data_IF_716702398247
#
_entry.id   IF_716702398247
#
_cell.length_a   1.000
_cell.length_b   1.000
_cell.length_c   1.000
_cell.angle_alpha   90.00
_cell.angle_beta   90.00
_cell.angle_gamma   90.00
#
_symmetry.space_group_name_H-M   'P 1'
#
loop_
_entity.id
_entity.type
_entity.pdbx_description
1 polymer ?
#
# COMPACT_ATOMS: atom_id res chain seq x y z
N UNK A 1 4.73 4.62 4.87
CA UNK A 1 4.77 6.26 5.54
C UNK A 1 3.40 6.68 5.46
N UNK A 2 2.84 7.00 4.58
CA UNK A 2 1.17 7.41 4.25
C UNK A 2 0.28 7.10 5.57
N UNK A 3 0.58 6.03 5.70
CA UNK A 3 -0.27 5.36 7.08
C UNK A 3 -0.07 5.20 7.66
N UNK A 4 1.45 5.71 8.47
CA UNK A 4 1.92 5.71 9.58
C UNK A 4 2.77 6.64 9.79
N UNK A 5 3.01 7.55 9.37
CA UNK A 5 3.50 8.94 9.39
C UNK A 5 5.47 8.55 9.19
N UNK A 6 5.36 7.23 9.27
CA UNK A 6 7.37 6.89 9.19
C UNK A 6 7.46 6.16 8.00
N UNK A 7 8.60 6.16 7.96
CA UNK A 7 9.21 5.09 7.32
C UNK A 7 9.07 3.16 7.84
N UNK A 8 8.84 2.20 6.68
CA UNK A 8 8.73 0.86 7.41
C UNK A 8 9.95 0.32 7.93
N UNK A 9 11.19 0.75 7.41
CA UNK A 9 12.40 0.33 7.51
C UNK A 9 13.54 1.09 8.27
N UNK A 10 13.10 2.45 8.48
CA UNK A 10 13.92 2.88 9.45
C UNK A 10 14.50 2.43 11.12
N UNK A 11 15.76 2.63 10.72
CA UNK A 11 16.40 2.20 11.92
C UNK A 11 17.19 3.35 12.28
N UNK A 12 18.31 3.42 13.65
CA UNK A 12 19.02 4.51 13.94
C UNK A 12 20.54 4.05 13.35
N UNK A 13 21.01 3.40 12.41
CA UNK A 13 21.83 3.03 11.46
C UNK A 13 21.54 2.71 10.29
N UNK A 14 22.07 2.85 8.88
CA UNK A 14 21.72 3.33 7.47
C UNK A 14 21.89 1.76 7.05
N UNK A 15 23.08 0.59 7.93
CA UNK A 15 23.05 -0.66 7.65
C UNK A 15 22.25 -1.59 7.93
N UNK A 16 21.16 -1.40 9.30
CA UNK A 16 20.35 -1.74 9.45
C UNK A 16 18.93 -1.57 8.69
N UNK A 17 18.62 -0.67 8.55
CA UNK A 17 17.78 -0.29 7.57
C UNK A 17 18.23 -0.49 5.90
N UNK A 18 19.17 -0.77 5.91
CA UNK A 18 19.50 -1.79 4.42
C UNK A 18 19.05 -3.22 4.52
N UNK A 19 19.29 -3.41 5.79
CA UNK A 19 19.12 -5.24 5.90
C UNK A 19 17.75 -5.31 6.14
N UNK A 20 16.90 -4.43 6.83
CA UNK A 20 15.84 -5.12 6.96
C UNK A 20 14.50 -4.55 5.19
N UNK A 21 15.35 -3.85 4.23
CA UNK A 21 14.93 -3.45 3.20
C UNK A 21 15.30 -5.00 2.45
N UNK A 22 16.23 -5.52 2.39
CA UNK A 22 16.65 -6.65 1.97
C UNK A 22 15.97 -7.58 2.40
N UNK A 23 15.57 -7.72 3.64
CA UNK A 23 14.60 -8.78 4.02
C UNK A 23 13.39 -8.57 3.90
N UNK A 24 13.33 -7.59 3.70
CA UNK A 24 11.17 -7.30 3.59
C UNK A 24 11.01 -7.38 5.48
N UNK A 25 11.48 -6.90 5.96
CA UNK A 25 11.17 -6.83 7.95
C UNK A 25 10.41 -5.86 7.88
N UNK A 26 9.52 -5.83 8.43
CA UNK A 26 9.00 -4.05 8.85
C UNK A 26 7.67 -4.74 9.66
N UNK A 27 7.50 -3.62 10.61
CA UNK A 27 6.14 -3.99 11.67
C UNK A 27 4.86 -3.11 11.39
N UNK A 28 4.33 -3.73 11.64
CA UNK A 28 2.76 -2.82 11.60
C UNK A 28 1.85 -2.22 12.85
N UNK A 29 2.01 -1.07 12.87
CA UNK A 29 1.39 -0.28 14.04
C UNK A 29 0.15 -1.55 14.47
N UNK A 30 -0.80 -1.16 15.47
CA UNK A 30 -2.07 -1.85 15.93
C UNK A 30 -2.62 -0.60 15.14
N UNK A 31 -2.81 0.13 14.85
CA UNK A 31 -3.62 1.14 14.23
C UNK A 31 -3.73 0.83 12.64
N UNK A 32 -3.29 0.31 12.34
CA UNK A 32 -3.58 0.18 10.79
C UNK A 32 -4.31 -1.31 10.59
N UNK A 33 -5.28 -1.02 9.65
CA UNK A 33 -6.55 -2.10 9.67
C UNK A 33 -5.66 -2.98 9.12
N UNK A 34 -6.45 -4.45 8.81
CA UNK A 34 -5.77 -5.52 8.58
C UNK A 34 -5.78 -5.89 7.04
N UNK A 35 -6.86 -5.07 6.38
CA UNK A 35 -7.12 -4.52 4.68
C UNK A 35 -5.79 -3.59 4.21
N UNK A 36 -5.66 -2.79 4.94
CA UNK A 36 -4.48 -1.91 4.51
C UNK A 36 -2.72 -3.09 4.78
N UNK A 37 -3.11 -3.50 5.47
CA UNK A 37 -1.43 -4.25 5.73
C UNK A 37 -1.38 -5.43 4.99
N UNK A 38 -2.90 -5.71 4.39
CA UNK A 38 -2.45 -7.12 3.41
C UNK A 38 -1.79 -6.32 1.94
N UNK A 39 -2.49 -5.21 1.59
CA UNK A 39 -2.37 -4.54 0.98
C UNK A 39 -0.78 -3.85 0.42
N UNK A 40 -0.05 -3.33 1.85
CA UNK A 40 1.35 -3.30 1.89
C UNK A 40 2.26 -4.78 2.18
N UNK A 41 1.92 -5.57 2.21
CA UNK A 41 2.28 -6.79 2.45
C UNK A 41 2.66 -7.34 0.66
N UNK A 42 1.45 -7.14 -0.02
CA UNK A 42 1.55 -7.65 -1.66
C UNK A 42 2.13 -6.54 -2.10
N UNK A 43 2.17 -5.58 -2.04
CA UNK A 43 3.50 -4.59 -2.72
C UNK A 43 5.10 -4.80 -2.18
N UNK A 44 5.20 -4.51 -1.08
CA UNK A 44 6.54 -5.03 -0.37
C UNK A 44 6.81 -6.48 -0.66
N UNK A 45 7.28 -7.38 -1.90
CA UNK A 45 7.83 -8.32 -1.28
C UNK A 45 9.35 -8.41 -2.31
N UNK A 46 9.68 -9.15 -1.87
CA UNK A 46 11.80 -9.45 -1.99
C UNK A 46 11.84 -9.96 -3.22
N UNK A 47 10.67 -10.52 -4.23
CA UNK A 47 10.99 -11.17 -5.43
C UNK A 47 9.71 -9.93 -6.23
N UNK A 48 10.50 -8.98 -6.83
CA UNK A 48 9.80 -8.46 -8.28
C UNK A 48 8.58 -8.77 -8.53
N UNK A 49 8.57 -9.63 -8.70
CA UNK A 49 7.78 -10.57 -9.95
C UNK A 49 6.43 -11.23 -9.21
N UNK A 50 6.88 -11.26 -7.66
CA UNK A 50 5.44 -11.25 -6.72
C UNK A 50 4.85 -10.40 -6.57
N UNK A 51 5.42 -9.09 -6.48
CA UNK A 51 4.37 -7.81 -6.56
C UNK A 51 3.72 -7.43 -7.23
N UNK A 52 2.22 -6.97 -6.86
CA UNK A 52 1.25 -6.94 -6.74
C UNK A 52 0.85 -5.85 -7.82
N UNK A 53 0.73 -5.92 -9.43
CA UNK A 53 1.17 -5.04 -10.60
C UNK A 53 -0.21 -4.01 -10.32
N UNK A 54 0.25 -2.33 -10.70
CA UNK A 54 -0.95 -1.44 -10.50
C UNK A 54 -1.94 -1.84 -10.83
N UNK A 55 -2.29 -2.66 -11.81
CA UNK A 55 -3.88 -3.05 -11.99
C UNK A 55 -4.71 -3.70 -10.48
N UNK A 56 -3.67 -4.94 -10.30
CA UNK A 56 -4.47 -5.60 -8.92
C UNK A 56 -4.34 -4.70 -7.09
N UNK A 57 -3.34 -3.51 -7.69
CA UNK A 57 -3.91 -2.28 -6.10
C UNK A 57 -4.68 -2.17 -6.39
N UNK A 58 -5.28 -0.77 -7.39
CA UNK A 58 -6.68 -0.62 -7.97
C UNK A 58 -7.68 -1.14 -7.50
N UNK A 59 -7.61 -2.90 -7.97
CA UNK A 59 -8.72 -3.40 -7.42
C UNK A 59 -8.58 -3.86 -6.20
N UNK A 60 -8.01 -3.98 -5.08
CA UNK A 60 -7.46 -4.44 -4.27
C UNK A 60 -9.17 -3.80 -2.78
N UNK A 61 -9.60 -4.67 -2.37
CA UNK A 61 -10.75 -4.18 -1.42
C UNK A 61 -10.23 -3.14 -0.76
N UNK A 62 -9.04 -2.86 0.04
CA UNK A 62 -8.30 -1.90 0.50
C UNK A 62 -8.27 -0.30 -0.63
N UNK A 63 -8.17 -0.50 -1.56
CA UNK A 63 -8.64 0.85 -2.28
C UNK A 63 -9.51 1.26 -2.71
N UNK A 64 -10.26 -0.09 -3.25
CA UNK A 64 -11.68 0.14 -3.65
C UNK A 64 -12.83 1.00 -2.35
N UNK A 65 -12.22 0.32 -1.16
CA UNK A 65 -13.05 0.93 0.49
C UNK A 65 -12.48 2.37 0.51
N UNK A 66 -11.13 2.98 0.19
CA UNK A 66 -10.78 4.30 0.94
C UNK A 66 -10.51 4.79 -0.53
N UNK A 67 -10.55 4.64 -1.67
CA UNK A 67 -10.68 5.83 -2.38
C UNK A 67 -11.90 6.12 -3.33
N UNK A 68 -11.76 7.09 -3.22
CA UNK A 68 -12.84 8.04 -4.04
C UNK A 68 -12.96 7.97 -5.28
N UNK A 69 -12.30 7.33 -5.88
CA UNK A 69 -12.15 6.81 -7.66
C UNK A 69 -13.27 6.32 -8.19
N UNK A 70 -14.53 6.35 -7.62
CA UNK A 70 -15.85 5.95 -8.28
C UNK A 70 -16.61 6.83 -8.60
N UNK A 71 -15.64 8.33 -8.80
CA UNK A 71 -16.96 9.74 -9.12
C UNK A 71 -16.51 10.58 -10.69
N UNK A 72 -15.92 9.09 -11.72
CA UNK A 72 -15.51 9.29 -13.00
C UNK A 72 -16.64 9.12 -14.40
N UNK A 73 -17.69 8.22 -13.77
CA UNK A 73 -18.56 7.88 -14.65
C UNK A 73 -20.36 7.86 -14.53
N UNK A 74 -19.97 9.33 -13.53
CA UNK A 74 -21.47 9.73 -13.54
C UNK A 74 -21.52 10.39 -14.82
N UNK A 75 -22.71 10.20 -15.85
CA UNK A 75 -23.14 10.95 -16.92
C UNK A 75 -23.55 12.14 -16.30
N UNK A 76 -23.23 13.52 -16.72
CA UNK A 76 -23.64 14.61 -16.43
C UNK A 76 -25.23 14.80 -16.78
N UNK A 77 -26.14 15.06 -15.52
CA UNK A 77 -27.73 14.69 -15.34
C UNK A 77 -27.69 16.37 -16.25
N UNK A 78 -28.36 16.11 -17.53
CA UNK A 78 -28.25 17.67 -17.99
C UNK A 78 -27.73 17.26 -19.79
N UNK A 79 -27.22 16.49 -20.49
CA UNK A 79 -26.80 16.25 -21.75
C UNK A 79 -27.85 16.43 -22.48
N UNK A 80 -28.81 17.49 -22.75
CA UNK A 80 -29.74 17.53 -23.10
C UNK A 80 -29.13 17.83 -25.18
#
# INVERSE_FOLDING_TARGET
EFLVGKPPFETDTHQETYRRISKVEFQYPPYVSEEARDLVSKLLKHNPNHRLPLKGVLEHPWIIKNSQLKKKDEPLPGAQ
#
